data_IF_889424097650
#
_entry.id   IF_889424097650
#
_cell.length_a   1.000
_cell.length_b   1.000
_cell.length_c   1.000
_cell.angle_alpha   90.00
_cell.angle_beta   90.00
_cell.angle_gamma   90.00
#
_symmetry.space_group_name_H-M   'P 1'
#
loop_
_entity.id
_entity.type
_entity.pdbx_description
1 polymer ?
#
# COMPACT_ATOMS: atom_id res chain seq x y z
N UNK A 1 18.16 -14.97 10.77
CA UNK A 1 17.77 -14.50 11.73
C UNK A 1 16.21 -14.20 11.52
N UNK A 2 16.35 -12.91 10.91
CA UNK A 2 14.98 -12.05 10.48
C UNK A 2 14.07 -13.15 9.36
N UNK A 3 14.56 -13.54 8.62
CA UNK A 3 13.74 -14.19 7.56
C UNK A 3 13.07 -15.70 8.46
N UNK A 4 13.98 -16.30 9.24
CA UNK A 4 13.34 -17.80 9.88
C UNK A 4 11.66 -16.88 10.75
N UNK A 5 12.08 -16.12 11.37
CA UNK A 5 11.24 -15.23 12.04
C UNK A 5 9.62 -15.11 11.65
N UNK A 6 9.86 -14.18 10.39
CA UNK A 6 9.28 -14.17 9.93
C UNK A 6 8.23 -15.40 8.92
N UNK A 7 8.97 -16.36 8.90
CA UNK A 7 8.01 -17.70 8.33
C UNK A 7 7.39 -17.67 9.44
N UNK A 8 7.54 -17.49 10.68
CA UNK A 8 6.50 -18.11 11.96
C UNK A 8 5.63 -17.08 11.73
N UNK A 9 5.16 -15.61 11.44
CA UNK A 9 3.98 -15.23 11.24
C UNK A 9 3.05 -15.77 10.50
N UNK A 10 1.91 -15.48 11.25
CA UNK A 10 0.56 -16.32 10.11
C UNK A 10 0.33 -15.73 9.41
N UNK A 11 0.44 -16.41 8.11
CA UNK A 11 -0.52 -16.12 6.72
C UNK A 11 0.44 -15.19 5.92
N UNK A 12 1.85 -15.80 6.54
CA UNK A 12 2.45 -14.95 5.53
C UNK A 12 3.24 -15.37 3.97
N UNK A 13 3.25 -17.16 4.06
CA UNK A 13 3.20 -17.40 2.71
C UNK A 13 1.71 -16.84 1.54
N UNK A 14 0.66 -16.51 2.10
CA UNK A 14 -0.01 -16.02 1.24
C UNK A 14 0.14 -14.57 0.69
N UNK A 15 0.46 -13.79 1.34
CA UNK A 15 1.61 -12.45 1.00
C UNK A 15 2.61 -12.99 -0.01
N UNK A 16 3.41 -13.95 0.06
CA UNK A 16 4.85 -14.69 -0.82
C UNK A 16 4.33 -14.62 -2.23
N UNK A 17 3.06 -15.57 -2.20
CA UNK A 17 1.99 -16.01 -3.37
C UNK A 17 1.58 -14.91 -4.55
N UNK A 18 1.20 -13.59 -3.53
CA UNK A 18 1.46 -12.40 -4.90
C UNK A 18 2.14 -12.07 -5.44
N UNK A 19 1.61 -11.83 -7.09
CA UNK A 19 2.88 -11.80 -8.20
C UNK A 19 3.81 -10.37 -7.59
N UNK A 20 4.56 -10.21 -7.38
CA UNK A 20 5.22 -8.83 -7.14
C UNK A 20 6.05 -8.70 -5.74
N UNK A 21 5.80 -9.49 -4.95
CA UNK A 21 5.96 -9.25 -3.26
C UNK A 21 6.92 -10.18 -3.49
N UNK A 22 7.87 -9.56 -3.00
CA UNK A 22 8.90 -11.19 -2.29
C UNK A 22 9.48 -11.19 -0.97
N UNK A 23 10.02 -11.76 -0.54
CA UNK A 23 11.30 -12.58 0.73
C UNK A 23 11.28 -10.46 1.15
N UNK A 24 11.76 -10.19 0.72
CA UNK A 24 12.54 -8.46 1.14
C UNK A 24 11.49 -7.57 1.66
N UNK A 25 10.39 -7.77 0.94
CA UNK A 25 8.91 -6.72 1.01
C UNK A 25 8.36 -7.20 2.45
N UNK A 26 8.23 -8.65 2.49
CA UNK A 26 7.66 -8.81 3.30
C UNK A 26 8.18 -9.18 5.09
N UNK A 27 9.48 -9.10 4.94
CA UNK A 27 10.03 -9.62 5.77
C UNK A 27 10.32 -7.26 6.50
N UNK A 28 10.63 -6.59 5.66
CA UNK A 28 10.89 -4.98 5.72
C UNK A 28 9.44 -4.76 6.09
N UNK A 29 8.33 -5.27 5.49
CA UNK A 29 7.14 -4.64 6.41
C UNK A 29 6.87 -5.06 7.66
N UNK A 30 6.95 -6.54 7.99
CA UNK A 30 7.06 -6.89 9.47
C UNK A 30 7.85 -6.56 10.00
N UNK A 31 9.27 -6.34 9.87
CA UNK A 31 9.87 -5.63 10.69
C UNK A 31 9.54 -4.61 11.69
N UNK A 32 9.20 -3.68 10.87
CA UNK A 32 8.81 -2.32 11.00
C UNK A 32 7.14 -2.60 11.46
N UNK A 33 6.45 -3.32 10.89
CA UNK A 33 5.08 -3.08 11.31
C UNK A 33 4.42 -4.19 13.14
N UNK A 34 5.39 -5.23 13.33
CA UNK A 34 5.31 -6.12 14.31
C UNK A 34 4.32 -6.78 14.07
N UNK A 35 3.58 -7.19 15.06
CA UNK A 35 2.22 -7.91 14.75
C UNK A 35 1.67 -7.34 14.33
N UNK A 36 0.57 -7.66 13.64
CA UNK A 36 -0.78 -7.01 12.88
C UNK A 36 -1.72 -7.11 13.62
N UNK A 37 -1.81 -8.01 14.39
CA UNK A 37 -2.98 -7.76 15.49
C UNK A 37 -3.50 -6.43 16.39
N UNK A 38 -2.47 -6.17 16.78
CA UNK A 38 -2.38 -4.50 17.76
C UNK A 38 -2.89 -3.42 16.47
N UNK A 39 -3.24 -3.64 15.67
CA UNK A 39 -4.23 -2.61 14.25
C UNK A 39 -5.67 -2.74 14.09
N UNK A 40 -6.44 -2.24 14.18
CA UNK A 40 -7.90 -2.39 13.89
C UNK A 40 -8.36 -1.83 12.41
N UNK A 41 -7.32 -1.05 11.84
CA UNK A 41 -7.69 -0.72 10.78
C UNK A 41 -6.59 -0.20 9.59
N UNK A 42 -6.37 -0.76 8.50
CA UNK A 42 -4.98 -0.31 7.88
C UNK A 42 -4.47 0.83 7.69
N UNK A 43 -5.25 2.01 8.00
CA UNK A 43 -5.08 3.72 8.03
C UNK A 43 -4.05 3.85 9.55
N UNK A 44 -4.08 2.99 10.01
CA UNK A 44 -3.11 3.31 11.26
C UNK A 44 -1.72 2.64 10.93
N UNK A 45 -1.19 1.64 9.73
CA UNK A 45 -0.09 1.04 8.85
C UNK A 45 0.48 2.72 7.61
N UNK A 46 -0.61 2.97 7.59
CA UNK A 46 -0.19 4.13 6.25
C UNK A 46 0.01 5.73 7.42
N UNK A 47 -0.75 5.58 8.51
CA UNK A 47 0.19 6.87 9.52
C UNK A 47 1.65 6.40 9.61
N UNK A 48 1.24 5.26 10.21
CA UNK A 48 2.55 4.54 11.09
C UNK A 48 3.93 4.85 10.12
N UNK A 49 3.74 4.76 8.85
CA UNK A 49 4.72 4.81 7.65
C UNK A 49 4.74 6.54 6.90
N UNK A 50 3.95 7.21 7.52
CA UNK A 50 4.16 8.81 7.31
C UNK A 50 3.62 8.66 5.57
N UNK A 51 2.64 7.73 5.45
CA UNK A 51 1.75 8.66 4.39
C UNK A 51 0.56 8.85 4.00
N UNK A 52 0.15 9.17 5.29
CA UNK A 52 -1.18 9.98 5.23
C UNK A 52 -1.27 11.43 4.92
N UNK A 53 -2.30 12.01 4.05
CA UNK A 53 -2.18 13.30 2.70
C UNK A 53 -2.54 13.90 4.10
N UNK A 54 -2.11 15.30 4.48
CA UNK A 54 -2.29 15.99 4.66
C UNK A 54 -2.45 17.51 4.47
N UNK A 55 -3.51 18.31 4.65
CA UNK A 55 -3.52 19.68 3.63
C UNK A 55 -3.04 20.27 5.08
N UNK A 56 -1.54 21.07 4.22
CA UNK A 56 -1.13 22.16 5.01
C UNK A 56 -1.73 23.88 4.19
N UNK A 57 -2.89 24.44 4.84
CA UNK A 57 -2.98 25.01 4.55
C UNK A 57 -2.56 26.68 5.45
N UNK A 58 -1.83 27.66 4.97
CA UNK A 58 -0.86 28.52 5.81
C UNK A 58 -1.84 30.03 5.11
N UNK A 59 -2.86 30.34 5.90
CA UNK A 59 -3.31 31.86 5.68
C UNK A 59 -4.02 31.36 4.17
N UNK A 60 -3.63 32.28 2.74
CA UNK A 60 -4.13 32.74 1.46
C UNK A 60 -3.77 31.65 0.71
N UNK A 61 -2.73 31.30 1.09
CA UNK A 61 -2.10 29.77 -0.19
C UNK A 61 -2.96 28.59 0.41
N UNK A 62 -3.54 27.83 -0.01
CA UNK A 62 -4.14 26.37 0.01
C UNK A 62 -2.91 25.68 -0.60
N UNK A 63 -2.25 24.75 -0.03
CA UNK A 63 -1.01 24.22 -0.13
C UNK A 63 -1.67 22.88 -0.90
N UNK A 64 -0.96 22.06 -1.45
CA UNK A 64 -1.39 21.13 -2.07
C UNK A 64 -1.10 20.06 -1.11
N UNK A 65 -2.22 18.90 -1.24
CA UNK A 65 -2.30 17.52 -0.50
C UNK A 65 -0.67 17.23 -1.06
N UNK A 66 -0.32 16.93 0.47
CA UNK A 66 1.33 15.79 0.88
C UNK A 66 1.14 15.23 1.29
N UNK A 67 2.06 14.11 1.19
CA UNK A 67 2.47 12.72 2.81
C UNK A 67 2.80 13.48 3.77
N UNK A 68 2.55 13.17 4.93
CA UNK A 68 2.79 13.68 6.00
C UNK A 68 4.50 13.90 6.52
N UNK A 69 4.76 12.39 5.57
CA UNK A 69 6.57 11.99 6.41
C UNK A 69 6.53 11.96 7.52
N UNK A 70 5.89 11.80 8.76
CA UNK A 70 5.54 11.74 9.88
C UNK A 70 5.31 10.30 10.14
N UNK A 71 6.68 9.56 10.54
CA UNK A 71 6.15 8.03 10.62
C UNK A 71 7.85 7.30 10.83
N UNK A 72 7.53 6.17 10.27
CA UNK A 72 8.87 4.95 10.14
C UNK A 72 9.15 5.42 9.03
N UNK A 73 10.84 5.54 8.56
CA UNK A 73 10.90 6.10 6.98
C UNK A 73 11.09 4.88 6.44
N UNK A 74 11.57 3.47 7.30
CA UNK A 74 11.73 2.59 6.53
C UNK A 74 10.90 1.92 6.16
N UNK A 75 9.66 2.31 6.84
CA UNK A 75 8.49 1.43 6.86
C UNK A 75 7.81 2.10 5.33
N UNK A 76 7.91 3.40 5.24
CA UNK A 76 7.78 4.30 3.90
C UNK A 76 8.48 4.06 2.75
N UNK A 77 9.74 3.59 2.73
CA UNK A 77 10.97 2.87 2.42
C UNK A 77 10.32 1.72 0.70
N UNK A 78 10.19 1.12 2.54
CA UNK A 78 9.63 -0.41 1.63
C UNK A 78 8.40 -0.44 1.13
N UNK A 79 7.57 0.46 1.52
CA UNK A 79 6.01 0.16 1.18
C UNK A 79 6.18 0.77 -0.65
N UNK A 80 7.06 1.79 -0.66
CA UNK A 80 7.45 2.92 -2.23
C UNK A 80 8.22 1.44 -2.97
N UNK A 81 8.89 0.94 -2.23
CA UNK A 81 9.99 -0.17 -3.37
C UNK A 81 8.58 -1.59 -3.50
N UNK A 82 7.99 -1.83 -2.94
CA UNK A 82 6.67 -2.58 -3.11
C UNK A 82 5.67 -2.13 -3.97
N UNK A 83 5.68 -0.87 -4.13
CA UNK A 83 4.56 -0.33 -4.89
C UNK A 83 5.12 -0.51 -6.48
N UNK A 84 6.44 0.08 -6.53
CA UNK A 84 7.16 -0.49 -7.54
C UNK A 84 7.30 -1.83 -8.46
N UNK A 85 7.34 -2.63 -7.16
CA UNK A 85 7.43 -3.78 -7.84
C UNK A 85 6.08 -4.84 -8.21
N UNK A 86 4.73 -4.41 -7.59
CA UNK A 86 4.06 -4.45 -7.88
C UNK A 86 3.11 -3.81 -9.43
N UNK A 87 3.51 -2.95 -9.15
CA UNK A 87 3.28 -2.13 -10.50
C UNK A 87 3.37 -2.72 -11.86
N UNK A 88 4.85 -3.16 -11.92
CA UNK A 88 5.89 -3.79 -12.72
C UNK A 88 5.30 -5.41 -12.92
N UNK A 89 4.93 -5.85 -12.13
CA UNK A 89 4.71 -7.13 -11.63
C UNK A 89 3.35 -8.21 -11.35
N UNK A 90 2.61 -7.05 -11.31
CA UNK A 90 1.31 -7.64 -10.41
C UNK A 90 0.03 -6.92 -11.80
N UNK A 91 -0.58 -8.15 -12.13
CA UNK A 91 -1.15 -6.94 -13.28
C UNK A 91 -2.55 -6.32 -12.65
N UNK A 92 -3.16 -6.58 -11.71
CA UNK A 92 -4.04 -5.73 -10.75
C UNK A 92 -3.62 -4.73 -10.41
N UNK A 93 -2.75 -4.69 -9.70
CA UNK A 93 -1.92 -3.36 -9.61
C UNK A 93 -1.77 -2.47 -10.21
N UNK A 94 -0.83 -3.10 -11.29
CA UNK A 94 -0.83 -1.97 -13.01
C UNK A 94 -1.90 -1.35 -13.06
N UNK A 95 -3.18 -2.16 -13.82
CA UNK A 95 -4.19 -1.94 -13.84
C UNK A 95 -5.05 -0.55 -12.95
N UNK A 96 -4.58 -0.59 -11.84
CA UNK A 96 -4.98 0.27 -10.84
C UNK A 96 -4.24 1.62 -10.81
N UNK A 97 -2.72 1.14 -11.13
CA UNK A 97 -2.36 2.58 -11.12
C UNK A 97 -2.39 3.45 -12.65
N UNK A 98 -2.65 2.26 -13.72
CA UNK A 98 -2.92 3.27 -14.81
C UNK A 98 -4.16 4.03 -14.84
N UNK A 99 -4.86 3.24 -13.98
CA UNK A 99 -6.35 3.70 -13.83
C UNK A 99 -5.87 5.42 -12.88
N UNK A 100 -5.35 5.10 -12.04
CA UNK A 100 -4.88 6.92 -11.47
C UNK A 100 -4.39 7.77 -12.09
N UNK A 101 -3.91 7.44 -13.15
CA UNK A 101 -3.09 7.79 -13.77
C UNK A 101 -3.49 8.31 -15.31
N UNK A 102 -4.53 8.05 -15.76
CA UNK A 102 -5.41 8.55 -16.90
C UNK A 102 -6.53 8.64 -16.62
N UNK A 103 -7.36 8.31 -15.10
CA UNK A 103 -8.34 8.76 -14.95
C UNK A 103 -9.12 10.26 -15.23
N UNK A 104 -10.55 10.34 -15.72
CA UNK A 104 -10.83 11.32 -16.33
C UNK A 104 -10.63 12.66 -15.41
N UNK A 105 -10.65 12.70 -14.22
CA UNK A 105 -11.12 13.27 -13.16
C UNK A 105 -10.14 13.33 -12.09
N UNK A 106 -9.05 14.53 -11.86
CA UNK A 106 -8.12 14.90 -10.84
C UNK A 106 -7.19 13.20 -11.33
N UNK A 107 -6.24 13.13 -12.97
CA UNK A 107 -5.61 12.24 -12.46
C UNK A 107 -4.48 12.46 -12.25
N UNK A 108 -3.63 11.35 -11.43
CA UNK A 108 -3.02 11.91 -10.70
C UNK A 108 -1.44 11.50 -11.07
N UNK A 109 -0.16 12.28 -11.01
CA UNK A 109 1.54 12.48 -11.23
C UNK A 109 1.78 10.88 -11.27
N UNK A 110 2.77 10.79 -11.88
CA UNK A 110 3.32 8.93 -11.52
C UNK A 110 4.03 9.01 -9.74
N UNK A 111 4.60 10.26 -9.29
CA UNK A 111 4.99 9.71 -8.08
C UNK A 111 3.40 9.72 -6.72
N UNK A 112 2.64 10.65 -7.21
CA UNK A 112 1.28 10.36 -6.36
C UNK A 112 0.67 8.99 -6.96
N UNK A 113 0.61 8.83 -7.76
CA UNK A 113 -0.07 7.40 -8.08
C UNK A 113 0.61 6.27 -7.57
N UNK A 114 2.09 5.92 -7.46
CA UNK A 114 3.15 5.35 -6.94
C UNK A 114 2.54 5.63 -5.28
N UNK A 115 2.46 6.73 -4.64
CA UNK A 115 2.27 6.67 -3.16
C UNK A 115 0.98 6.05 -2.72
N UNK A 116 -0.26 6.35 -3.91
CA UNK A 116 -1.75 5.47 -3.93
C UNK A 116 -2.01 4.05 -4.12
N UNK A 117 -1.05 3.42 -4.63
CA UNK A 117 -0.84 1.97 -4.97
C UNK A 117 -0.41 1.45 -3.33
N UNK A 118 0.84 2.22 -3.08
CA UNK A 118 1.68 1.99 -1.60
C UNK A 118 0.51 1.94 -0.86
N UNK A 119 -0.09 3.23 -0.51
CA UNK A 119 -1.32 2.55 0.43
C UNK A 119 -2.45 1.76 -0.06
N UNK A 120 -2.39 1.13 -1.01
CA UNK A 120 -3.75 0.31 -1.13
C UNK A 120 -2.55 -1.09 -0.72
N UNK A 121 -1.52 -1.44 -1.21
CA UNK A 121 -0.52 -2.09 -1.10
C UNK A 121 -0.68 -2.44 0.41
N UNK A 122 -0.66 -1.63 1.59
CA UNK A 122 -0.49 -1.68 3.13
C UNK A 122 -2.42 -2.26 3.32
N UNK A 123 -3.22 -1.57 2.61
CA UNK A 123 -4.15 -2.66 3.13
C UNK A 123 -4.78 -3.58 2.54
N UNK A 124 -3.64 -4.42 1.41
CA UNK A 124 -4.07 -5.84 0.91
C UNK A 124 -3.28 -6.56 1.62
N UNK A 125 -2.09 -6.32 2.37
CA UNK A 125 -0.99 -6.75 3.33
C UNK A 125 -1.95 -7.23 4.51
N UNK A 126 -2.74 -5.60 4.95
CA UNK A 126 -2.93 -6.00 6.32
C UNK A 126 -4.77 -6.88 6.07
N UNK A 127 -5.24 -6.74 5.33
CA UNK A 127 -5.75 -7.63 4.98
C UNK A 127 -5.84 -9.13 4.49
N UNK A 128 -4.63 -9.72 4.64
CA UNK A 128 -4.28 -10.84 4.20
C UNK A 128 -3.46 -11.38 5.45
N UNK A 129 -2.93 -10.58 5.80
CA UNK A 129 -1.97 -11.01 7.50
C UNK A 129 -3.29 -11.66 8.40
N UNK A 130 -4.33 -10.40 8.70
CA UNK A 130 -5.45 -10.29 9.13
C UNK A 130 -6.00 -11.52 9.38
N UNK A 131 -6.53 -11.71 8.17
CA UNK A 131 -7.90 -12.90 7.88
C UNK A 131 -7.41 -14.32 6.97
N UNK A 132 -6.37 -14.06 7.06
CA UNK A 132 -5.55 -15.07 6.18
C UNK A 132 -6.59 -15.44 4.30
N UNK A 133 -7.40 -14.61 4.07
CA UNK A 133 -7.47 -14.54 2.50
C UNK A 133 -6.36 -14.34 1.77
N UNK A 134 -6.94 -14.50 0.65
CA UNK A 134 -5.72 -14.98 -0.30
C UNK A 134 -6.06 -13.81 -1.38
N UNK A 135 -5.09 -13.51 -1.96
CA UNK A 135 -5.25 -12.21 -3.07
C UNK A 135 -6.61 -12.26 -4.08
N UNK A 136 -6.97 -11.76 -4.02
CA UNK A 136 -8.33 -11.70 -4.66
C UNK A 136 -8.75 -10.35 -6.24
N UNK A 137 -7.56 -10.74 -7.51
CA UNK A 137 -7.87 -9.33 -8.11
C UNK A 137 -8.81 -8.81 -8.56
N UNK A 138 -9.75 -9.64 -8.98
CA UNK A 138 -10.87 -9.25 -9.26
C UNK A 138 -11.89 -8.63 -8.52
N UNK A 139 -11.95 -8.92 -6.69
CA UNK A 139 -12.56 -8.36 -5.70
C UNK A 139 -11.53 -6.37 -5.62
N UNK A 140 -10.21 -7.05 -5.60
CA UNK A 140 -9.06 -5.63 -5.69
C UNK A 140 -9.52 -4.23 -6.88
N UNK A 141 -10.10 -4.93 -8.51
CA UNK A 141 -10.37 -4.00 -9.26
C UNK A 141 -11.92 -3.72 -9.55
N UNK A 142 -12.60 -4.24 -8.40
CA UNK A 142 -13.59 -3.50 -8.42
C UNK A 142 -13.83 -2.82 -7.19
N UNK A 143 -13.02 -3.06 -6.39
CA UNK A 143 -13.12 -1.88 -5.17
C UNK A 143 -12.75 -0.89 -5.31
N UNK A 144 -11.72 -0.22 -6.59
CA UNK A 144 -10.92 0.78 -6.69
C UNK A 144 -11.41 1.23 -8.36
N UNK A 145 -11.28 0.42 -9.07
CA UNK A 145 -11.74 0.54 -10.45
C UNK A 145 -13.24 1.22 -10.37
N UNK A 146 -14.06 2.07 -9.82
CA UNK A 146 -14.92 1.94 -10.25
C UNK A 146 -15.44 2.91 -11.07
N UNK A 147 -16.74 2.28 -11.85
CA UNK A 147 -16.70 2.89 -13.32
C UNK A 147 -17.28 4.23 -12.77
N UNK A 148 -16.99 4.96 -12.98
CA UNK A 148 -17.50 6.36 -13.39
C UNK A 148 -18.89 6.55 -13.62
N UNK A 149 -19.97 6.64 -13.04
CA UNK A 149 -21.26 6.69 -13.19
C UNK A 149 -21.42 8.12 -13.79
N UNK A 150 -21.98 7.63 -14.85
CA UNK A 150 -22.31 9.36 -15.87
C UNK A 150 -23.09 10.21 -15.23
#
# INVERSE_FOLDING_TARGET
>A
YLEEKVKEVPNVEKLLAMKGVGPSTVIGFIAEVGDIGRFTDPKQIQKLAGLEIVKKSSGKKKGQPRISKRGRRKLRRTMYESARALINWNPAFQDVFLYYRNRQRNPLGGMQAKIAVACKAIRVFYVVLQTGCDFDEEKFRKDIIRPEVA
#
